data_IF_995037129640
#
_entry.id   IF_995037129640
#
_cell.length_a   1.000
_cell.length_b   1.000
_cell.length_c   1.000
_cell.angle_alpha   90.00
_cell.angle_beta   90.00
_cell.angle_gamma   90.00
#
_symmetry.space_group_name_H-M   'P 1'
#
loop_
_entity.id
_entity.type
_entity.pdbx_description
1 polymer ?
#
# COMPACT_ATOMS: atom_id res chain seq x y z
N UNK A 1 16.72 41.45 -2.01
CA UNK A 1 18.31 41.08 -2.02
C UNK A 1 18.50 41.09 -0.51
N UNK A 2 19.32 40.12 -0.31
CA UNK A 2 19.81 40.22 1.03
C UNK A 2 20.94 41.47 0.58
N UNK A 3 20.95 42.54 1.71
CA UNK A 3 21.92 44.04 1.56
C UNK A 3 22.99 44.07 2.64
N UNK A 4 22.86 42.79 4.11
CA UNK A 4 23.49 43.08 4.92
C UNK A 4 24.38 42.31 4.71
N UNK A 5 26.06 42.30 5.17
CA UNK A 5 27.18 41.56 5.13
C UNK A 5 27.25 40.53 5.86
N UNK A 6 26.76 40.94 7.09
CA UNK A 6 26.46 39.82 8.36
C UNK A 6 25.64 38.89 7.84
N UNK A 7 24.92 38.60 7.14
CA UNK A 7 24.28 37.55 6.57
C UNK A 7 24.90 36.48 6.29
N UNK A 8 24.61 35.27 6.59
CA UNK A 8 25.57 34.25 5.86
C UNK A 8 25.32 33.61 4.74
N UNK A 9 24.16 34.31 3.36
CA UNK A 9 23.41 33.79 2.85
C UNK A 9 23.77 35.24 1.63
N UNK A 10 24.52 36.03 1.96
CA UNK A 10 25.50 37.42 1.51
C UNK A 10 25.81 37.12 0.10
N UNK A 11 26.99 35.97 -0.32
CA UNK A 11 27.46 35.56 -0.62
C UNK A 11 26.76 34.48 -2.23
N UNK A 12 24.95 34.29 -1.48
CA UNK A 12 24.14 33.63 -1.91
C UNK A 12 24.13 32.26 -0.93
N UNK A 13 23.08 31.05 -1.60
CA UNK A 13 23.05 30.29 -1.18
C UNK A 13 22.60 28.81 -2.31
N UNK A 14 23.60 27.62 -2.21
CA UNK A 14 24.25 26.45 -3.39
C UNK A 14 23.31 25.44 -2.38
N UNK A 15 23.04 24.39 -3.31
CA UNK A 15 23.58 22.68 -2.56
C UNK A 15 24.67 22.55 -2.78
N UNK A 16 25.32 21.55 -1.89
CA UNK A 16 26.47 21.21 -2.43
C UNK A 16 26.45 19.87 -2.77
N UNK A 17 27.66 19.36 -3.70
CA UNK A 17 27.57 17.90 -4.37
C UNK A 17 27.68 16.80 -3.52
N UNK A 18 27.80 16.56 -2.64
CA UNK A 18 27.45 15.92 -1.28
C UNK A 18 26.28 15.49 -0.83
N UNK A 19 25.06 16.83 -1.41
CA UNK A 19 23.93 16.45 -0.82
C UNK A 19 23.01 15.59 -1.61
N UNK A 20 22.32 14.99 -1.16
CA UNK A 20 21.13 13.45 -1.72
C UNK A 20 19.31 14.33 -1.11
N UNK A 21 19.02 14.43 -1.61
CA UNK A 21 17.86 14.58 -2.14
C UNK A 21 16.85 13.28 -2.44
N UNK A 22 16.51 12.58 -1.39
CA UNK A 22 15.69 11.26 -1.38
C UNK A 22 13.87 11.83 -0.80
N UNK A 23 12.68 11.71 -2.02
CA UNK A 23 11.62 12.12 -2.05
C UNK A 23 10.62 10.62 -2.08
N UNK A 24 9.64 10.55 -1.06
CA UNK A 24 8.98 9.56 -1.06
C UNK A 24 7.22 10.16 -1.44
N UNK A 25 6.76 9.63 -2.22
CA UNK A 25 5.89 9.88 -2.82
C UNK A 25 4.24 8.83 -2.33
N UNK A 26 3.57 9.14 -2.33
CA UNK A 26 2.61 8.45 -2.51
C UNK A 26 1.44 8.89 -3.83
N UNK A 27 0.99 7.47 -4.37
CA UNK A 27 0.33 8.05 -5.93
C UNK A 27 -0.80 7.94 -5.77
N UNK A 28 -1.52 7.61 -4.68
CA UNK A 28 -2.75 7.61 -4.75
C UNK A 28 -3.31 9.14 -4.58
N UNK A 29 -2.38 10.12 -3.68
CA UNK A 29 -2.96 11.14 -2.83
C UNK A 29 -2.66 12.31 -3.73
N UNK A 30 -4.27 12.63 -4.60
CA UNK A 30 -4.74 13.49 -5.15
C UNK A 30 -4.22 15.13 -4.92
N UNK A 31 -3.94 15.36 -3.81
CA UNK A 31 -3.03 16.78 -3.38
C UNK A 31 -2.02 16.93 -4.21
N UNK A 32 -1.64 15.58 -4.69
CA UNK A 32 -0.12 16.09 -5.29
C UNK A 32 0.46 16.28 -6.94
N UNK A 33 -1.25 15.57 -7.56
CA UNK A 33 -1.25 15.55 -8.94
C UNK A 33 -0.79 17.14 -9.04
N UNK A 34 -1.12 18.84 -8.49
CA UNK A 34 -0.72 19.83 -9.05
C UNK A 34 0.89 20.08 -8.81
N UNK A 35 1.63 19.09 -8.66
CA UNK A 35 3.10 18.57 -8.37
C UNK A 35 4.16 19.40 -9.63
N UNK A 36 4.16 20.50 -9.94
CA UNK A 36 5.06 21.57 -10.98
C UNK A 36 6.20 20.14 -12.10
N UNK A 37 5.95 20.38 -12.99
CA UNK A 37 6.48 20.11 -13.91
C UNK A 37 7.94 20.18 -14.25
N UNK A 38 8.13 21.32 -13.20
CA UNK A 38 9.88 21.89 -12.23
C UNK A 38 9.75 20.55 -11.70
N UNK A 39 10.00 20.16 -10.95
CA UNK A 39 9.90 19.12 -9.90
C UNK A 39 10.00 17.72 -10.80
N UNK A 40 9.18 17.44 -11.58
CA UNK A 40 9.31 16.07 -12.46
C UNK A 40 10.30 15.33 -13.41
N UNK A 41 11.00 17.19 -13.65
CA UNK A 41 12.57 17.43 -14.33
C UNK A 41 13.61 17.12 -13.88
N UNK A 42 13.93 17.56 -12.44
CA UNK A 42 14.63 17.75 -11.33
C UNK A 42 14.91 16.59 -10.45
N UNK A 43 14.25 15.34 -10.73
CA UNK A 43 14.48 14.02 -10.07
C UNK A 43 14.33 12.75 -10.66
N UNK A 44 15.04 11.68 -10.75
CA UNK A 44 14.79 10.64 -11.40
C UNK A 44 13.81 9.81 -10.24
N UNK A 45 12.53 9.36 -10.84
CA UNK A 45 11.41 8.40 -10.79
C UNK A 45 11.49 6.80 -10.43
N UNK A 46 11.96 6.53 -9.23
CA UNK A 46 11.53 4.78 -9.07
C UNK A 46 10.32 4.50 -8.48
N UNK A 47 9.53 4.01 -9.11
CA UNK A 47 8.67 3.17 -8.27
C UNK A 47 8.58 1.68 -7.72
N UNK A 48 7.83 1.55 -6.50
CA UNK A 48 8.05 0.67 -5.79
C UNK A 48 6.69 -0.04 -5.05
N UNK A 49 6.94 -0.66 -6.15
CA UNK A 49 5.10 -1.74 -5.86
C UNK A 49 5.31 -2.25 -4.57
N UNK A 50 3.67 -2.59 -4.39
CA UNK A 50 3.51 -3.57 -3.40
C UNK A 50 4.32 -4.77 -3.18
N UNK A 51 4.33 -5.39 -4.41
CA UNK A 51 4.71 -6.88 -4.44
C UNK A 51 6.38 -6.87 -4.15
N UNK A 52 6.62 -5.77 -4.06
CA UNK A 52 8.67 -5.55 -4.21
C UNK A 52 9.26 -5.00 -2.91
N UNK A 53 8.24 -5.15 -1.55
CA UNK A 53 8.78 -4.98 -0.37
C UNK A 53 8.21 -5.48 -0.03
N UNK A 54 8.30 -6.87 0.02
CA UNK A 54 7.51 -8.18 0.59
C UNK A 54 8.65 -8.59 1.77
N UNK A 55 10.12 -7.84 2.34
CA UNK A 55 10.80 -7.79 3.08
C UNK A 55 10.18 -7.77 4.31
N UNK A 56 9.21 -6.81 4.68
CA UNK A 56 8.56 -6.68 6.01
C UNK A 56 7.25 -7.81 6.86
N UNK A 57 7.50 -8.48 5.83
CA UNK A 57 6.63 -9.74 5.81
C UNK A 57 7.41 -11.07 6.81
N UNK A 58 8.71 -10.86 6.70
CA UNK A 58 9.88 -11.81 7.19
C UNK A 58 9.55 -11.98 8.82
N UNK A 59 9.38 -11.39 9.46
CA UNK A 59 8.84 -11.39 10.68
C UNK A 59 7.75 -12.51 10.96
N UNK A 60 6.76 -12.86 10.10
CA UNK A 60 5.61 -13.69 9.68
C UNK A 60 6.32 -15.21 9.24
N UNK A 61 7.67 -15.29 9.17
CA UNK A 61 7.88 -16.71 9.21
C UNK A 61 7.38 -17.57 8.22
N UNK A 62 6.76 -18.75 8.76
CA UNK A 62 5.97 -20.06 7.70
C UNK A 62 4.91 -19.30 7.40
N UNK A 63 4.14 -18.45 7.71
CA UNK A 63 3.12 -17.69 7.30
C UNK A 63 3.30 -16.47 6.54
N UNK A 64 4.35 -16.37 6.05
CA UNK A 64 4.91 -15.51 4.99
C UNK A 64 4.37 -15.57 3.27
N UNK A 65 4.76 -16.90 3.48
CA UNK A 65 4.41 -17.26 1.71
C UNK A 65 2.77 -17.08 2.10
N UNK A 66 1.53 -17.74 2.72
CA UNK A 66 0.87 -17.61 2.93
C UNK A 66 -0.14 -15.76 2.57
N UNK A 67 0.50 -15.35 3.56
CA UNK A 67 -0.05 -13.70 3.39
C UNK A 67 0.61 -12.81 2.13
N UNK A 68 1.59 -13.46 1.42
CA UNK A 68 2.14 -12.97 0.12
C UNK A 68 0.74 -13.15 -0.44
N UNK A 69 0.46 -14.54 -1.03
CA UNK A 69 -0.92 -14.79 -1.50
C UNK A 69 -2.24 -14.15 -1.68
N UNK A 70 -2.21 -14.00 -0.20
CA UNK A 70 -3.23 -13.41 0.29
C UNK A 70 -3.73 -11.20 -0.33
N UNK A 71 -2.22 -11.41 -0.06
CA UNK A 71 -1.94 -10.04 -0.56
C UNK A 71 -1.73 -9.75 -1.78
N UNK A 72 -1.45 -10.40 -2.85
CA UNK A 72 -1.63 -10.83 -3.99
C UNK A 72 -3.17 -10.98 -4.65
N UNK A 73 -3.28 -11.82 -4.02
CA UNK A 73 -5.03 -12.11 -4.21
C UNK A 73 -6.00 -10.74 -4.12
N UNK A 74 -5.83 -10.08 -3.42
CA UNK A 74 -6.39 -8.81 -2.83
C UNK A 74 -6.57 -7.65 -3.72
N UNK A 75 -4.48 -7.65 -3.89
CA UNK A 75 -4.51 -6.64 -5.48
C UNK A 75 -4.40 -6.66 -6.62
N UNK A 76 -4.91 -8.07 -6.77
CA UNK A 76 -5.68 -8.58 -8.40
C UNK A 76 -6.63 -8.18 -8.37
N UNK A 77 -7.41 -7.91 -7.64
CA UNK A 77 -9.09 -7.96 -7.45
C UNK A 77 -9.23 -6.25 -7.16
N UNK A 78 -8.45 -5.88 -7.00
CA UNK A 78 -7.89 -4.24 -6.98
C UNK A 78 -7.56 -3.47 -8.42
N UNK A 79 -6.72 -4.43 -8.82
CA UNK A 79 -6.15 -4.11 -10.74
C UNK A 79 -4.85 -5.09 -10.78
N UNK A 80 -5.41 -6.16 -12.19
CA UNK A 80 -4.56 -6.82 -12.13
C UNK A 80 -3.46 -6.42 -13.45
N UNK A 81 -2.27 -5.75 -13.28
CA UNK A 81 -1.47 -5.17 -14.30
C UNK A 81 -1.30 -6.02 -15.18
N UNK A 82 -1.64 -7.49 -15.34
CA UNK A 82 -1.38 -8.52 -16.66
C UNK A 82 -2.62 -8.66 -17.68
N UNK A 83 -3.27 -8.64 -17.14
CA UNK A 83 -4.87 -8.36 -17.94
C UNK A 83 -5.36 -7.07 -18.12
N UNK A 84 -4.72 -5.68 -17.32
CA UNK A 84 -5.33 -4.53 -17.39
C UNK A 84 -6.83 -4.59 -16.83
N UNK A 85 -7.18 -5.27 -16.41
CA UNK A 85 -8.66 -5.46 -15.43
C UNK A 85 -8.49 -5.20 -13.88
N UNK A 86 -9.59 -4.90 -13.36
CA UNK A 86 -9.97 -4.43 -12.14
C UNK A 86 -11.12 -3.83 -11.72
N UNK A 87 -11.52 -3.79 -10.44
CA UNK A 87 -12.52 -2.42 -9.84
C UNK A 87 -12.29 -1.33 -10.55
N UNK A 88 -13.65 -0.58 -11.45
CA UNK A 88 -13.54 -0.12 -12.35
C UNK A 88 -13.00 1.50 -11.34
N UNK A 89 -12.30 2.60 -12.02
CA UNK A 89 -12.20 3.90 -11.16
C UNK A 89 -10.76 3.65 -10.14
N UNK A 90 -10.46 2.19 -10.33
CA UNK A 90 -8.94 2.11 -9.33
C UNK A 90 -8.04 1.51 -10.23
N UNK A 91 -6.67 1.48 -9.88
CA UNK A 91 -5.55 0.89 -10.70
C UNK A 91 -4.35 0.30 -9.90
N UNK A 92 -3.07 0.07 -10.48
CA UNK A 92 -2.23 -0.50 -9.40
C UNK A 92 -1.74 0.42 -8.33
N UNK A 93 -1.77 1.61 -8.42
CA UNK A 93 -1.61 2.64 -7.40
C UNK A 93 -2.21 2.42 -5.89
N UNK A 94 -3.65 1.73 -6.25
CA UNK A 94 -4.24 1.89 -5.41
C UNK A 94 -4.03 0.05 -4.66
N UNK A 95 -2.70 -0.86 -5.08
CA UNK A 95 -2.56 -1.98 -3.98
C UNK A 95 -2.36 -1.58 -3.04
N UNK A 96 -2.21 -2.69 -1.36
CA UNK A 96 -2.27 -2.39 -0.43
C UNK A 96 -0.63 -3.24 -0.53
N UNK A 97 0.17 -2.47 -0.03
CA UNK A 97 1.30 -2.83 0.34
C UNK A 97 1.99 -4.18 1.57
N UNK A 98 3.01 -4.48 1.53
CA UNK A 98 3.22 -5.44 2.39
C UNK A 98 2.94 -4.94 4.17
N UNK A 99 2.99 -3.54 4.38
CA UNK A 99 2.93 -2.76 5.87
C UNK A 99 1.56 -3.07 6.47
N UNK A 100 0.22 -3.00 5.75
CA UNK A 100 -0.70 -3.25 6.07
C UNK A 100 -1.28 -4.74 6.98
N UNK A 101 -0.27 -5.83 5.65
CA UNK A 101 -0.19 -7.36 6.50
C UNK A 101 0.93 -7.56 7.33
N UNK A 102 1.75 -6.75 7.31
CA UNK A 102 2.68 -7.21 8.73
C UNK A 102 1.86 -7.11 10.03
N UNK A 103 0.59 -6.04 10.16
CA UNK A 103 -0.19 -5.92 10.97
C UNK A 103 -0.79 -7.33 11.83
N UNK A 104 -0.68 -8.08 10.83
CA UNK A 104 -1.28 -9.72 11.19
C UNK A 104 -0.72 -10.22 12.58
N UNK A 105 0.68 -9.83 13.28
CA UNK A 105 1.74 -10.08 13.89
C UNK A 105 1.09 -9.20 15.42
N UNK A 106 -0.15 -8.27 15.18
CA UNK A 106 -0.83 -7.56 16.58
C UNK A 106 -2.14 -8.79 17.16
N UNK A 107 -2.07 -9.64 15.77
CA UNK A 107 -3.30 -10.28 16.49
C UNK A 107 -3.02 -11.52 16.20
N UNK A 108 -1.79 -12.46 16.03
CA UNK A 108 -1.51 -13.82 16.25
C UNK A 108 -1.01 -14.21 17.58
N UNK A 109 -1.34 -15.23 18.48
CA UNK A 109 -0.95 -15.53 19.22
C UNK A 109 0.98 -16.09 19.18
N UNK A 110 1.23 -16.63 19.93
CA UNK A 110 2.39 -17.45 20.36
C UNK A 110 2.89 -18.61 19.30
N UNK A 111 1.74 -19.30 19.15
CA UNK A 111 1.67 -20.64 18.87
C UNK A 111 0.90 -20.34 17.45
N UNK A 112 0.70 -19.26 16.84
CA UNK A 112 0.05 -18.74 15.72
C UNK A 112 -1.38 -19.92 15.26
N UNK A 113 -1.71 -20.47 16.21
CA UNK A 113 -3.10 -21.17 16.60
C UNK A 113 -4.45 -20.37 16.54
N UNK A 114 -4.12 -19.19 15.64
CA UNK A 114 -5.56 -18.10 16.25
C UNK A 114 -5.65 -17.44 14.42
N UNK A 115 -5.22 -18.15 13.94
CA UNK A 115 -5.01 -17.44 12.31
C UNK A 115 -6.36 -16.88 11.52
N UNK A 116 -7.48 -17.91 11.97
CA UNK A 116 -8.86 -17.35 11.65
C UNK A 116 -9.16 -15.68 12.26
N UNK A 117 -9.36 -15.54 13.13
CA UNK A 117 -9.27 -14.40 13.68
C UNK A 117 -8.60 -13.57 13.61
N UNK A 118 -7.08 -14.10 13.72
CA UNK A 118 -6.26 -12.83 13.37
C UNK A 118 -6.70 -12.46 12.46
N UNK A 119 -6.82 -12.63 10.95
CA UNK A 119 -7.10 -12.48 10.07
C UNK A 119 -8.41 -11.55 9.57
N UNK A 120 -9.58 -11.95 10.30
CA UNK A 120 -10.85 -11.11 10.77
C UNK A 120 -10.02 -9.60 11.26
N UNK A 121 -9.41 -9.89 12.56
CA UNK A 121 -8.91 -8.70 13.10
C UNK A 121 -8.53 -7.46 11.76
N UNK A 122 -7.36 -8.00 11.18
CA UNK A 122 -6.54 -7.64 10.41
C UNK A 122 -7.30 -7.13 9.25
N UNK A 123 -8.27 -7.55 8.60
CA UNK A 123 -9.54 -6.72 7.84
C UNK A 123 -9.92 -5.89 8.42
N UNK A 124 -10.62 -5.91 9.38
CA UNK A 124 -11.90 -5.04 9.95
C UNK A 124 -11.27 -3.65 10.44
N UNK A 125 -10.27 -4.04 11.05
CA UNK A 125 -9.56 -2.83 11.98
C UNK A 125 -8.16 -2.76 11.04
N UNK A 126 -8.00 -2.81 9.99
CA UNK A 126 -6.92 -2.05 8.67
C UNK A 126 -6.88 -2.04 7.67
N UNK A 127 -7.82 -2.94 6.53
CA UNK A 127 -8.08 -3.19 5.44
C UNK A 127 -9.30 -2.63 4.88
N UNK A 128 -10.59 -2.96 5.57
CA UNK A 128 -11.66 -2.98 5.03
C UNK A 128 -11.81 -0.87 5.34
N UNK A 129 -11.51 -0.19 5.96
CA UNK A 129 -11.28 1.29 6.57
C UNK A 129 -10.65 1.99 5.19
N UNK A 130 -9.35 1.00 4.75
CA UNK A 130 -8.56 1.79 3.58
C UNK A 130 -9.02 1.56 2.19
N UNK A 131 -9.95 0.49 2.06
CA UNK A 131 -10.66 -0.14 0.86
C UNK A 131 -11.91 0.94 0.98
N UNK A 132 -12.89 1.11 1.61
CA UNK A 132 -13.77 1.80 2.00
C UNK A 132 -13.65 3.51 2.04
N UNK A 133 -12.55 3.79 1.71
CA UNK A 133 -12.17 5.02 0.99
C UNK A 133 -11.58 5.14 -0.04
N UNK A 134 -11.02 4.43 -0.98
CA UNK A 134 -10.49 3.90 -2.37
C UNK A 134 -11.85 3.72 -2.71
N UNK A 135 -13.08 3.20 -2.62
CA UNK A 135 -14.97 3.15 -3.47
C UNK A 135 -15.81 4.19 -2.64
N UNK A 136 -14.78 4.82 -1.83
CA UNK A 136 -15.77 6.38 -1.86
C UNK A 136 -16.45 6.76 -2.87
N UNK A 137 -17.61 7.28 -3.18
CA UNK A 137 -18.34 7.63 -4.28
C UNK A 137 -18.61 7.01 -5.36
N UNK A 138 -17.49 6.11 -5.53
CA UNK A 138 -17.72 4.90 -6.92
C UNK A 138 -19.97 4.48 -6.82
N UNK A 139 -20.18 4.48 -7.97
CA UNK A 139 -21.22 3.81 -7.98
C UNK A 139 -22.03 2.14 -7.45
N UNK A 140 -20.60 1.62 -7.75
CA UNK A 140 -20.87 -0.27 -7.49
C UNK A 140 -19.93 -0.34 -6.17
N UNK A 141 -19.71 0.76 -5.34
CA UNK A 141 -18.97 0.63 -4.27
C UNK A 141 -19.31 -0.72 -3.06
N UNK A 142 -20.38 -0.91 -3.11
CA UNK A 142 -20.83 -2.01 -1.80
C UNK A 142 -20.30 -3.47 -2.93
N UNK A 143 -20.69 -3.65 -3.93
CA UNK A 143 -20.71 -4.75 -4.87
C UNK A 143 -19.02 -4.95 -4.59
N UNK A 144 -18.41 -3.86 -5.41
CA UNK A 144 -16.75 -4.07 -5.07
C UNK A 144 -16.27 -4.12 -3.68
N UNK A 145 -16.93 -3.91 -2.33
CA UNK A 145 -16.22 -3.79 -1.03
C UNK A 145 -16.41 -5.62 -1.00
N UNK A 146 -18.00 -5.97 -1.64
CA UNK A 146 -17.91 -7.03 -1.10
C UNK A 146 -16.94 -8.33 -1.83
N UNK A 147 -16.97 -8.21 -3.21
CA UNK A 147 -15.96 -8.33 -4.11
C UNK A 147 -14.27 -8.86 -3.35
N UNK A 148 -13.99 -7.80 -2.96
CA UNK A 148 -12.59 -7.79 -2.10
C UNK A 148 -12.56 -8.77 -0.90
N UNK A 149 -13.89 -8.41 -0.28
CA UNK A 149 -13.84 -9.09 1.15
C UNK A 149 -13.86 -10.37 0.87
N UNK A 150 -14.42 -11.07 -0.15
CA UNK A 150 -14.96 -13.07 -0.54
C UNK A 150 -13.38 -12.89 -1.09
N UNK A 151 -12.81 -12.11 -1.81
CA UNK A 151 -11.24 -13.00 -2.47
C UNK A 151 -9.92 -12.63 -0.94
N UNK A 152 -10.59 -11.78 -0.22
CA UNK A 152 -9.41 -11.94 0.61
C UNK A 152 -9.60 -13.05 1.77
N UNK A 153 -10.79 -13.61 2.08
CA UNK A 153 -11.24 -14.94 3.11
C UNK A 153 -11.35 -15.89 2.36
N UNK A 154 -10.92 -15.96 0.66
CA UNK A 154 -11.42 -17.20 -0.20
C UNK A 154 -9.98 -18.33 0.01
N UNK A 155 -10.00 -19.22 0.54
CA UNK A 155 -9.22 -20.01 1.43
C UNK A 155 -9.95 -20.41 2.64
N UNK A 156 -10.39 -19.64 3.64
CA UNK A 156 -10.18 -20.25 4.64
C UNK A 156 -11.67 -20.70 5.28
N UNK A 157 -12.88 -20.67 4.37
CA UNK A 157 -14.31 -21.39 4.62
C UNK A 157 -14.30 -22.31 3.61
N UNK A 158 -13.27 -22.55 2.55
CA UNK A 158 -13.88 -24.26 2.24
C UNK A 158 -13.11 -25.25 3.13
N UNK A 159 -12.87 -24.95 4.23
CA UNK A 159 -12.01 -26.27 4.86
C UNK A 159 -13.38 -26.94 5.69
N UNK A 160 -14.20 -26.38 6.06
CA UNK A 160 -15.44 -26.52 7.01
C UNK A 160 -16.74 -27.26 6.41
N UNK A 161 -16.57 -27.68 5.30
CA UNK A 161 -17.92 -28.42 4.44
C UNK A 161 -17.71 -29.78 4.14
N UNK A 162 -16.30 -30.46 4.52
CA UNK A 162 -16.47 -31.93 4.66
C UNK A 162 -15.70 -32.36 5.99
N UNK A 163 -16.61 -32.48 6.91
CA UNK A 163 -15.62 -33.45 8.36
C UNK A 163 -17.25 -33.97 8.89
#
# INVERSE_FOLDING_TARGET
MITDKSDPFYEGFYVPENVYIIGTMNDIDRSVESMDFAMRRRFAWQEIKAEENTGMLDNLQEMKDEVIEIMKRLNNTIWDETTNTGIEGLNAAYHIGGSYFSKLQLYLNEDHTNKKAAYIHLWENHLKGVLSEYLRGMPNAMESMKKLENMYFKGDLDADIEG
#
